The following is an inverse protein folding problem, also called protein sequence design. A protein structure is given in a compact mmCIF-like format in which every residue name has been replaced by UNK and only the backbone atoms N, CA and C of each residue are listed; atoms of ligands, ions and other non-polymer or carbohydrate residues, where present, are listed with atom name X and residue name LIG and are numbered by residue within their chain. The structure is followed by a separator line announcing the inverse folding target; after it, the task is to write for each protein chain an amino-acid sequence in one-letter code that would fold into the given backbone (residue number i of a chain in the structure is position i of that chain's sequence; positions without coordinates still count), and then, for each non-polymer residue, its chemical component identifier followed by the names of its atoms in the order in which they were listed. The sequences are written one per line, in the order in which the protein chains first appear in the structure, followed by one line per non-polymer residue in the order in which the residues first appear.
data_IF_541688595409
#
_entry.id   IF_541688595409
#
_cell.length_a   1.000
_cell.length_b   1.000
_cell.length_c   1.000
_cell.angle_alpha   90.00
_cell.angle_beta   90.00
_cell.angle_gamma   90.00
#
_symmetry.space_group_name_H-M   'P 1'
#
loop_
_entity.id
_entity.type
_entity.pdbx_description
1 polymer ?
#
# COMPACT_ATOMS: atom_id res chain seq x y z
N UNK A 1 3.64 -4.63 29.04
CA UNK A 1 3.85 -6.40 29.71
C UNK A 1 6.01 -6.44 29.94
N UNK A 2 6.07 -6.99 30.24
CA UNK A 2 7.66 -7.51 30.58
C UNK A 2 8.42 -7.37 29.91
N UNK A 3 9.99 -7.21 30.65
CA UNK A 3 11.25 -7.39 29.81
C UNK A 3 12.29 -8.47 29.99
N UNK A 4 12.90 -8.41 29.19
CA UNK A 4 14.65 -9.66 29.47
C UNK A 4 14.65 -10.79 29.11
N UNK A 5 15.41 -10.89 27.90
CA UNK A 5 16.98 -11.39 28.07
C UNK A 5 16.97 -13.42 28.84
N UNK A 6 17.49 -13.91 27.90
CA UNK A 6 18.45 -15.51 27.85
C UNK A 6 18.95 -15.40 29.23
N UNK A 7 19.50 -16.83 29.36
CA UNK A 7 20.52 -17.13 29.32
C UNK A 7 20.70 -18.68 29.09
N UNK A 8 21.72 -19.52 28.51
CA UNK A 8 22.20 -20.62 28.32
C UNK A 8 22.12 -21.76 29.47
N UNK A 9 21.57 -22.71 29.46
CA UNK A 9 22.84 -23.79 31.19
C UNK A 9 23.30 -24.99 30.32
N UNK A 10 24.40 -25.73 30.40
CA UNK A 10 24.90 -27.02 30.71
C UNK A 10 24.19 -27.28 31.91
N UNK A 11 24.12 -28.40 31.85
CA UNK A 11 23.87 -29.49 33.11
C UNK A 11 24.33 -30.57 32.73
N UNK A 12 25.08 -31.63 34.32
CA UNK A 12 26.66 -32.15 34.15
C UNK A 12 26.18 -33.07 35.00
N UNK A 13 27.15 -34.47 34.92
CA UNK A 13 26.98 -35.34 35.75
C UNK A 13 25.85 -35.86 36.79
N UNK A 14 25.93 -37.28 36.25
CA UNK A 14 25.69 -38.27 37.89
C UNK A 14 26.72 -39.42 37.57
N UNK A 15 27.18 -40.12 38.96
CA UNK A 15 27.70 -41.15 39.02
C UNK A 15 27.15 -41.71 39.91
N UNK A 16 26.75 -42.90 40.21
CA UNK A 16 26.26 -44.42 40.99
C UNK A 16 25.91 -44.89 40.55
N UNK A 17 26.36 -46.41 40.70
CA UNK A 17 27.15 -47.41 41.40
C UNK A 17 26.05 -48.19 42.28
N UNK A 18 25.43 -49.35 42.45
CA UNK A 18 25.20 -50.66 43.00
C UNK A 18 25.39 -51.68 42.50
N UNK A 19 25.87 -52.81 42.80
CA UNK A 19 26.78 -53.29 44.14
C UNK A 19 26.60 -54.68 44.39
N UNK A 20 27.68 -55.64 44.91
CA UNK A 20 27.78 -56.69 45.40
C UNK A 20 27.19 -58.26 45.07
N UNK A 21 27.61 -59.44 45.38
CA UNK A 21 28.51 -60.21 46.41
C UNK A 21 29.34 -60.99 45.64
N UNK A 22 30.32 -61.35 46.61
CA UNK A 22 31.17 -62.43 46.93
C UNK A 22 31.01 -63.66 46.66
N UNK A 23 31.64 -64.60 46.23
CA UNK A 23 33.09 -65.17 47.11
C UNK A 23 33.65 -66.16 45.92
N UNK A 24 35.01 -66.96 45.62
CA UNK A 24 36.15 -65.87 46.47
C UNK A 24 37.50 -66.98 45.88
N UNK A 25 38.46 -66.98 46.24
CA UNK A 25 39.44 -67.19 46.83
C UNK A 25 40.91 -66.93 46.55
N UNK A 26 42.20 -66.33 47.38
CA UNK A 26 43.34 -66.73 47.33
C UNK A 26 44.19 -67.11 48.22
N UNK A 27 45.30 -68.19 48.38
CA UNK A 27 46.46 -68.16 49.13
C UNK A 27 47.48 -68.52 48.61
N UNK A 28 48.66 -68.10 49.05
CA UNK A 28 50.25 -68.58 48.29
C UNK A 28 51.39 -69.39 48.88
N UNK A 29 52.37 -69.38 48.69
CA UNK A 29 53.48 -69.99 48.75
C UNK A 29 54.07 -71.03 49.81
N UNK A 30 54.54 -71.73 49.75
CA UNK A 30 55.53 -72.70 50.51
C UNK A 30 55.66 -73.21 51.77
N UNK A 31 56.02 -74.42 51.77
CA UNK A 31 57.34 -74.42 52.80
C UNK A 31 58.64 -75.89 52.04
N UNK A 32 59.43 -76.05 52.58
CA UNK A 32 60.93 -77.48 52.45
C UNK A 32 60.63 -78.35 53.61
N UNK A 33 60.65 -79.47 52.86
CA UNK A 33 61.44 -80.69 53.45
C UNK A 33 61.90 -80.69 55.02
N UNK A 34 61.61 -81.66 55.62
CA UNK A 34 61.90 -82.38 56.91
C UNK A 34 62.04 -84.04 56.91
N UNK A 35 63.11 -84.46 57.21
CA UNK A 35 63.12 -85.79 57.44
C UNK A 35 63.18 -86.08 59.53
N UNK A 36 62.70 -87.29 59.25
CA UNK A 36 63.33 -88.57 60.25
C UNK A 36 62.47 -90.03 60.19
N UNK A 37 63.22 -90.99 60.57
CA UNK A 37 62.51 -92.08 61.42
C UNK A 37 63.04 -92.51 62.28
N UNK A 38 62.24 -93.52 63.57
CA UNK A 38 63.21 -94.28 63.84
C UNK A 38 62.63 -96.13 64.03
N UNK A 39 63.26 -97.13 62.61
CA UNK A 39 63.96 -97.92 63.70
C UNK A 39 63.65 -99.31 64.41
N UNK A 40 63.00 -100.27 64.19
CA UNK A 40 63.85 -101.51 64.71
C UNK A 40 62.52 -101.99 66.49
N UNK A 41 63.02 -103.18 66.24
CA UNK A 41 63.43 -104.17 67.20
C UNK A 41 63.60 -105.56 66.59
N UNK A 42 65.09 -106.48 67.12
CA UNK A 42 65.63 -107.19 67.28
C UNK A 42 65.70 -107.93 68.96
N UNK A 43 66.23 -109.57 69.23
CA UNK A 43 66.87 -110.26 68.68
C UNK A 43 66.28 -111.80 68.43
N UNK A 44 66.19 -112.94 68.61
CA UNK A 44 67.60 -113.50 69.80
C UNK A 44 68.21 -114.62 68.87
N UNK A 45 69.32 -115.53 69.12
CA UNK A 45 69.60 -116.42 68.89
C UNK A 45 69.89 -117.97 69.30
N UNK A 46 70.67 -118.90 68.85
CA UNK A 46 71.57 -119.55 69.41
C UNK A 46 70.78 -121.21 69.70
N UNK A 47 71.09 -122.41 68.83
CA UNK A 47 72.13 -123.49 69.31
C UNK A 47 71.36 -124.52 69.01
N UNK A 48 72.38 -125.93 68.72
CA UNK A 48 72.80 -127.15 68.38
C UNK A 48 72.20 -127.93 67.64
N UNK A 49 72.77 -128.75 66.79
CA UNK A 49 73.02 -130.05 66.16
C UNK A 49 71.87 -130.56 65.51
N UNK A 50 71.87 -130.70 64.64
CA UNK A 50 71.44 -132.13 63.05
C UNK A 50 70.18 -132.86 63.80
N UNK A 51 69.52 -132.86 62.70
CA UNK A 51 68.70 -133.79 61.80
C UNK A 51 68.18 -133.27 60.37
N UNK A 52 67.69 -134.41 59.64
CA UNK A 52 67.17 -133.80 58.39
C UNK A 52 66.90 -132.89 57.40
N UNK A 53 67.88 -132.86 56.29
CA UNK A 53 68.34 -131.84 55.19
C UNK A 53 66.65 -131.61 54.17
N UNK A 54 65.88 -132.31 54.69
CA UNK A 54 64.92 -132.44 53.36
C UNK A 54 63.84 -131.52 53.42
N UNK A 55 63.54 -130.57 54.40
CA UNK A 55 62.71 -129.51 54.49
C UNK A 55 62.80 -128.20 54.20
N UNK A 56 64.26 -128.08 53.65
CA UNK A 56 64.81 -126.74 53.17
C UNK A 56 64.43 -126.35 51.73
N UNK A 57 64.46 -126.95 50.83
CA UNK A 57 64.29 -126.93 49.63
C UNK A 57 62.94 -126.14 48.96
N UNK A 58 61.87 -127.07 50.10
CA UNK A 58 60.55 -126.99 49.73
C UNK A 58 59.98 -125.50 49.34
N UNK A 59 60.78 -124.81 50.66
CA UNK A 59 60.45 -123.39 50.80
C UNK A 59 60.80 -122.33 49.93
N UNK A 60 62.00 -122.43 49.32
CA UNK A 60 62.94 -121.66 48.38
C UNK A 60 62.32 -121.78 47.01
N UNK A 61 61.98 -122.99 46.69
CA UNK A 61 60.77 -123.57 45.75
C UNK A 61 59.94 -122.44 45.45
N UNK A 62 59.03 -122.63 46.42
CA UNK A 62 57.72 -122.36 46.73
C UNK A 62 57.82 -120.34 46.73
N UNK A 63 58.82 -119.73 47.00
CA UNK A 63 59.13 -118.47 47.24
C UNK A 63 59.84 -117.81 45.27
N UNK A 64 60.44 -118.64 44.91
CA UNK A 64 61.13 -118.32 44.14
C UNK A 64 60.03 -118.75 42.99
N UNK A 65 59.06 -119.51 42.93
CA UNK A 65 57.21 -119.54 41.70
C UNK A 65 56.31 -118.35 42.42
N UNK A 66 56.36 -117.97 43.55
CA UNK A 66 55.47 -116.71 43.69
C UNK A 66 55.99 -115.64 43.30
N UNK A 67 57.44 -115.69 43.61
CA UNK A 67 58.24 -114.23 42.69
C UNK A 67 57.88 -113.87 41.18
N UNK A 68 58.11 -115.54 40.63
CA UNK A 68 57.95 -115.20 39.21
C UNK A 68 56.58 -115.12 38.51
N UNK A 69 55.65 -115.70 39.26
CA UNK A 69 54.16 -115.40 38.78
C UNK A 69 53.96 -114.20 39.15
N UNK A 70 53.88 -113.20 40.55
CA UNK A 70 54.18 -111.82 40.34
C UNK A 70 54.80 -111.08 39.71
N UNK A 71 55.89 -111.01 38.96
CA UNK A 71 56.88 -110.44 38.31
C UNK A 71 55.90 -110.44 37.10
N UNK A 72 55.16 -111.43 36.09
CA UNK A 72 54.52 -112.15 35.23
C UNK A 72 53.29 -111.04 35.48
N UNK A 73 52.94 -111.07 36.13
CA UNK A 73 51.49 -110.53 36.37
C UNK A 73 51.66 -108.69 36.24
N UNK A 74 52.45 -108.20 37.19
CA UNK A 74 53.42 -106.86 37.00
C UNK A 74 53.56 -106.24 35.43
N UNK A 75 54.15 -107.29 34.74
CA UNK A 75 54.56 -107.49 33.58
C UNK A 75 53.52 -107.33 32.54
N UNK A 76 51.75 -107.94 32.49
CA UNK A 76 50.79 -108.19 31.85
C UNK A 76 50.21 -106.61 32.72
N UNK A 77 50.07 -106.68 33.50
CA UNK A 77 49.46 -104.91 34.13
C UNK A 77 50.26 -103.59 33.60
N UNK A 78 51.71 -103.87 33.30
CA UNK A 78 51.99 -102.74 32.31
C UNK A 78 51.85 -102.60 31.12
N UNK A 79 51.59 -104.14 30.32
CA UNK A 79 51.11 -104.09 28.72
C UNK A 79 49.42 -103.34 28.63
N UNK A 80 49.01 -103.62 30.29
CA UNK A 80 47.63 -103.39 30.20
C UNK A 80 47.52 -101.73 30.52
N UNK A 81 48.26 -101.28 31.18
CA UNK A 81 47.73 -99.75 31.51
C UNK A 81 48.58 -99.09 30.11
N UNK A 82 49.67 -99.74 29.53
CA UNK A 82 50.34 -99.04 27.94
C UNK A 82 49.33 -99.08 27.27
N UNK A 83 48.68 -100.09 26.71
CA UNK A 83 47.35 -100.16 25.58
C UNK A 83 46.31 -99.39 26.23
N UNK A 84 45.64 -99.50 27.75
CA UNK A 84 44.50 -98.47 27.92
C UNK A 84 44.86 -96.67 28.11
N UNK A 85 46.18 -96.54 28.61
CA UNK A 85 46.84 -95.09 27.86
C UNK A 85 46.85 -94.50 26.37
N UNK A 86 47.04 -95.94 25.70
CA UNK A 86 46.63 -95.29 24.05
C UNK A 86 45.70 -95.21 23.49
N UNK A 87 44.41 -96.39 24.11
CA UNK A 87 42.94 -95.82 24.00
C UNK A 87 42.84 -94.52 24.47
N UNK A 88 42.86 -94.25 25.81
CA UNK A 88 42.74 -93.05 25.80
C UNK A 88 42.98 -91.92 25.63
N UNK A 89 44.80 -91.90 24.76
CA UNK A 89 45.18 -91.09 24.03
C UNK A 89 44.55 -90.74 22.65
N UNK A 90 44.66 -92.04 22.13
CA UNK A 90 43.71 -92.20 20.92
C UNK A 90 42.10 -91.39 20.50
N UNK A 91 40.87 -91.24 21.84
CA UNK A 91 40.31 -90.95 22.29
C UNK A 91 40.10 -89.42 22.70
N UNK A 92 41.16 -89.22 23.38
CA UNK A 92 41.27 -87.12 23.48
C UNK A 92 41.78 -87.04 22.08
N UNK A 93 42.75 -87.62 21.29
CA UNK A 93 43.08 -86.80 19.73
C UNK A 93 41.48 -86.49 19.00
N UNK A 94 40.71 -88.07 19.23
CA UNK A 94 39.63 -87.67 18.82
C UNK A 94 37.89 -86.77 19.22
N UNK A 95 38.14 -86.92 20.33
CA UNK A 95 37.13 -85.80 20.85
C UNK A 95 38.17 -84.63 20.64
N UNK A 96 39.14 -84.14 20.33
CA UNK A 96 40.11 -82.23 20.14
C UNK A 96 39.69 -82.26 18.76
N UNK A 97 39.93 -83.38 17.64
CA UNK A 97 39.36 -83.27 16.14
C UNK A 97 37.72 -82.96 16.24
N UNK A 98 37.13 -83.67 17.01
CA UNK A 98 35.62 -83.05 16.65
C UNK A 98 35.66 -82.07 17.61
N UNK A 99 35.80 -81.55 18.52
CA UNK A 99 36.11 -80.60 18.70
C UNK A 99 35.93 -79.01 17.88
N UNK A 100 37.47 -79.09 17.75
CA UNK A 100 38.18 -78.37 16.77
C UNK A 100 37.40 -78.24 14.95
N UNK A 101 36.49 -79.66 14.79
CA UNK A 101 35.64 -79.12 13.51
C UNK A 101 34.60 -78.83 13.74
N UNK A 102 33.96 -79.11 15.11
CA UNK A 102 32.31 -78.75 15.48
C UNK A 102 32.70 -76.84 15.49
N UNK A 103 34.06 -76.49 16.31
CA UNK A 103 34.22 -75.02 16.13
C UNK A 103 34.01 -74.32 15.18
N UNK A 104 35.09 -75.22 13.88
CA UNK A 104 35.31 -74.24 12.83
C UNK A 104 34.27 -74.68 11.94
N UNK A 105 32.74 -75.59 12.04
CA UNK A 105 31.59 -75.46 11.50
C UNK A 105 31.23 -74.36 12.07
N UNK A 106 31.10 -74.49 12.93
CA UNK A 106 29.68 -73.10 14.26
C UNK A 106 30.77 -71.47 13.98
N UNK A 107 31.81 -71.68 13.37
CA UNK A 107 32.48 -70.47 12.95
C UNK A 107 32.34 -69.99 11.48
N UNK A 108 32.09 -71.09 10.85
CA UNK A 108 32.25 -70.82 9.25
C UNK A 108 30.22 -70.88 9.63
N UNK A 109 29.55 -71.21 10.03
CA UNK A 109 28.26 -70.86 9.98
C UNK A 109 27.83 -69.48 10.89
N UNK A 110 28.78 -68.89 11.81
CA UNK A 110 28.48 -67.39 11.59
C UNK A 110 28.70 -66.77 11.26
N UNK A 111 30.18 -66.58 10.50
CA UNK A 111 30.63 -66.17 9.50
C UNK A 111 29.86 -65.84 8.07
N UNK A 112 28.90 -67.21 7.13
CA UNK A 112 28.08 -66.42 6.69
C UNK A 112 26.80 -66.08 6.72
N UNK A 113 26.19 -66.41 8.14
CA UNK A 113 25.03 -65.70 8.66
C UNK A 113 25.50 -64.51 8.34
N UNK A 114 26.62 -63.71 9.50
CA UNK A 114 27.15 -62.11 9.14
C UNK A 114 27.25 -61.92 7.91
N UNK A 115 27.47 -62.57 7.22
CA UNK A 115 27.61 -62.26 5.63
C UNK A 115 26.55 -61.59 5.17
N UNK A 116 25.50 -62.65 5.28
CA UNK A 116 23.79 -62.65 4.81
C UNK A 116 23.29 -61.77 5.09
N UNK A 117 23.51 -61.53 6.73
CA UNK A 117 22.86 -59.78 7.56
C UNK A 117 23.82 -58.76 6.98
N UNK A 118 24.63 -59.14 6.90
CA UNK A 118 25.32 -57.53 6.56
C UNK A 118 24.69 -56.84 4.68
N UNK A 119 24.86 -57.98 3.81
CA UNK A 119 24.78 -57.79 2.69
C UNK A 119 22.69 -57.16 2.71
N UNK A 120 21.89 -57.96 3.64
CA UNK A 120 20.47 -57.99 3.42
C UNK A 120 20.19 -56.42 4.47
N UNK A 121 21.34 -55.81 4.62
CA UNK A 121 21.27 -54.59 5.79
C UNK A 121 21.80 -53.29 4.81
N UNK A 122 22.86 -53.81 3.82
CA UNK A 122 23.05 -53.17 3.34
C UNK A 122 22.42 -52.62 2.00
N UNK A 123 21.83 -53.94 1.36
CA UNK A 123 20.83 -53.56 0.44
C UNK A 123 19.73 -52.83 1.14
N UNK A 124 18.97 -53.17 2.15
CA UNK A 124 17.88 -52.12 3.29
C UNK A 124 18.45 -50.97 3.07
N UNK A 125 19.62 -50.73 3.38
CA UNK A 125 19.84 -48.78 3.70
C UNK A 125 20.30 -48.55 2.24
N UNK A 126 20.30 -49.18 1.16
CA UNK A 126 20.81 -48.58 -0.41
C UNK A 126 18.86 -48.11 -0.79
N UNK A 127 17.92 -49.19 -0.53
CA UNK A 127 16.61 -48.92 -0.91
C UNK A 127 15.68 -47.71 -0.17
N UNK A 128 16.45 -47.31 1.36
CA UNK A 128 16.08 -46.31 1.99
C UNK A 128 16.49 -45.14 1.71
N UNK A 129 17.92 -45.22 1.13
CA UNK A 129 18.81 -44.27 0.41
C UNK A 129 17.71 -43.31 -0.95
N UNK A 130 17.38 -44.27 -1.50
CA UNK A 130 16.97 -44.40 -2.95
C UNK A 130 15.48 -43.69 -2.44
N UNK A 131 14.79 -44.56 -2.06
CA UNK A 131 13.68 -43.64 -2.07
C UNK A 131 13.70 -42.65 -0.77
N UNK A 132 14.46 -42.22 -0.05
CA UNK A 132 14.32 -40.85 0.67
C UNK A 132 14.69 -39.68 -0.53
N UNK A 133 15.72 -40.20 -1.16
CA UNK A 133 16.32 -39.49 -2.30
C UNK A 133 15.14 -39.32 -3.30
N UNK A 134 14.03 -39.80 -3.78
CA UNK A 134 12.96 -39.90 -4.54
C UNK A 134 11.78 -38.80 -3.96
N UNK A 135 11.86 -39.48 -2.64
CA UNK A 135 10.52 -38.40 -1.88
C UNK A 135 11.20 -36.69 -1.50
N UNK A 136 12.38 -36.52 -1.84
CA UNK A 136 12.96 -35.39 -1.75
C UNK A 136 13.19 -34.50 -2.82
N UNK A 137 13.60 -35.32 -4.11
CA UNK A 137 13.23 -35.00 -5.34
C UNK A 137 11.96 -34.57 -6.14
N UNK A 138 10.72 -35.45 -5.85
CA UNK A 138 9.14 -35.34 -5.95
C UNK A 138 8.90 -34.04 -5.07
N UNK A 139 10.11 -33.87 -3.70
CA UNK A 139 8.62 -32.70 -2.97
C UNK A 139 9.83 -31.05 -3.43
N UNK A 140 11.05 -31.30 -4.10
CA UNK A 140 11.57 -30.00 -4.62
C UNK A 140 10.97 -29.79 -6.04
N UNK A 141 10.39 -31.15 -6.94
CA UNK A 141 9.61 -30.75 -8.14
C UNK A 141 8.29 -29.88 -7.73
N UNK A 142 7.75 -30.36 -6.87
CA UNK A 142 6.75 -29.97 -5.76
C UNK A 142 6.60 -28.41 -5.94
N UNK A 143 7.64 -28.26 -5.26
CA UNK A 143 8.03 -26.77 -4.69
C UNK A 143 8.53 -25.91 -5.86
N UNK A 144 9.05 -26.07 -6.75
CA UNK A 144 9.45 -25.61 -8.00
C UNK A 144 7.79 -24.92 -8.63
N UNK A 145 7.20 -26.00 -9.05
CA UNK A 145 5.82 -26.05 -9.86
C UNK A 145 4.78 -24.98 -8.86
N UNK A 146 4.97 -25.32 -7.87
CA UNK A 146 3.96 -24.20 -6.83
C UNK A 146 4.43 -23.12 -6.19
N UNK A 147 6.04 -23.00 -7.17
CA UNK A 147 6.38 -21.19 -7.12
C UNK A 147 6.59 -20.82 -8.47
N UNK A 148 6.31 -21.28 -9.30
CA UNK A 148 6.00 -21.20 -11.07
C UNK A 148 4.81 -20.81 -10.90
N UNK A 149 3.82 -21.64 -10.67
CA UNK A 149 2.63 -21.17 -10.46
C UNK A 149 1.60 -19.91 -9.55
N UNK A 150 3.08 -20.02 -8.55
CA UNK A 150 2.22 -18.36 -7.96
C UNK A 150 3.15 -17.03 -8.31
N UNK A 151 4.06 -17.26 -8.73
CA UNK A 151 4.40 -16.17 -9.59
C UNK A 151 3.87 -15.78 -11.14
N UNK A 152 3.26 -16.54 -11.47
CA UNK A 152 2.61 -17.02 -12.89
C UNK A 152 1.24 -16.27 -12.15
N UNK A 153 0.82 -16.51 -11.10
CA UNK A 153 -0.78 -16.06 -11.01
C UNK A 153 -0.33 -14.29 -10.40
N UNK A 154 0.70 -14.54 -9.55
CA UNK A 154 1.35 -12.96 -9.03
C UNK A 154 1.09 -11.93 -10.20
N UNK A 155 1.90 -12.04 -11.10
CA UNK A 155 1.67 -11.67 -12.57
C UNK A 155 0.51 -11.06 -13.34
N UNK A 156 -0.14 -12.26 -13.18
CA UNK A 156 -1.58 -11.98 -13.66
C UNK A 156 -2.26 -11.19 -13.12
N UNK A 157 -2.12 -11.41 -11.55
CA UNK A 157 -3.10 -10.73 -11.21
C UNK A 157 -2.35 -9.02 -11.00
N UNK A 158 -1.33 -8.76 -10.95
CA UNK A 158 -0.71 -7.29 -11.39
C UNK A 158 -1.07 -6.80 -12.55
N UNK A 159 -1.03 -7.58 -13.81
CA UNK A 159 -1.65 -7.06 -14.98
C UNK A 159 -3.21 -6.55 -15.01
N UNK A 160 -3.14 -7.48 -14.24
CA UNK A 160 -4.65 -7.20 -14.15
C UNK A 160 -5.69 -5.97 -13.17
N UNK A 161 -5.06 -5.86 -12.20
CA UNK A 161 -4.89 -4.54 -11.37
C UNK A 161 -4.25 -3.48 -11.79
N UNK A 162 -3.47 -3.74 -12.97
CA UNK A 162 -2.67 -2.34 -13.32
C UNK A 162 -3.70 -1.64 -14.01
N UNK A 163 -3.70 -2.81 -15.37
CA UNK A 163 -5.26 -2.50 -16.48
C UNK A 163 -6.30 -1.92 -16.19
N UNK A 164 -6.92 -2.81 -14.91
CA UNK A 164 -8.44 -1.81 -14.15
C UNK A 164 -8.21 -0.68 -13.63
N UNK A 165 -6.79 -0.10 -13.12
CA UNK A 165 -6.51 0.68 -12.53
C UNK A 165 -6.27 2.14 -13.45
N UNK A 166 -5.59 1.47 -14.87
CA UNK A 166 -5.48 2.71 -15.83
C UNK A 166 -6.91 2.94 -16.53
N UNK A 167 -7.82 1.46 -16.57
CA UNK A 167 -8.91 2.15 -16.92
C UNK A 167 -9.52 2.91 -15.90
N UNK A 168 -9.75 3.02 -14.90
CA UNK A 168 -10.58 3.75 -13.99
C UNK A 168 -10.16 4.59 -14.11
N UNK A 169 -8.92 5.15 -13.54
CA UNK A 169 -8.10 6.47 -13.56
C UNK A 169 -8.34 7.27 -14.81
N UNK A 170 -8.46 6.95 -15.98
CA UNK A 170 -8.82 7.68 -17.11
C UNK A 170 -10.46 8.05 -16.96
N UNK A 171 -11.24 7.07 -16.88
CA UNK A 171 -12.28 7.25 -16.73
C UNK A 171 -12.65 8.09 -15.73
N UNK A 172 -12.46 8.36 -14.45
CA UNK A 172 -12.29 9.42 -13.43
C UNK A 172 -11.63 10.26 -14.10
N UNK A 173 -10.51 10.60 -14.52
CA UNK A 173 -10.16 11.92 -15.15
C UNK A 173 -10.65 12.35 -16.63
N UNK A 174 -11.56 11.45 -17.45
CA UNK A 174 -12.34 12.04 -18.46
C UNK A 174 -13.56 12.79 -17.66
N UNK A 175 -14.17 12.26 -17.07
CA UNK A 175 -15.52 11.93 -16.32
C UNK A 175 -15.26 14.18 -15.59
N UNK A 176 -14.18 13.92 -14.53
CA UNK A 176 -14.19 15.26 -14.10
C UNK A 176 -13.60 16.17 -14.99
N UNK A 177 -12.59 15.97 -16.05
CA UNK A 177 -12.20 16.95 -17.11
C UNK A 177 -13.40 17.57 -17.96
N UNK A 178 -14.44 16.73 -17.85
CA UNK A 178 -15.57 17.42 -18.65
C UNK A 178 -16.47 17.81 -17.90
N UNK A 179 -16.47 17.94 -16.91
CA UNK A 179 -17.62 18.23 -15.66
C UNK A 179 -17.00 19.79 -15.29
N UNK A 180 -15.46 19.99 -14.93
CA UNK A 180 -14.74 20.97 -14.65
C UNK A 180 -14.86 21.65 -16.16
N UNK A 181 -14.82 21.21 -17.48
CA UNK A 181 -14.59 21.84 -18.75
C UNK A 181 -16.08 22.72 -18.70
N UNK A 182 -17.13 21.78 -18.69
CA UNK A 182 -18.41 22.13 -18.63
C UNK A 182 -19.00 23.37 -17.64
N UNK A 183 -18.29 23.68 -16.33
CA UNK A 183 -18.49 24.54 -15.33
C UNK A 183 -17.63 25.96 -16.51
N UNK A 184 -16.54 25.69 -16.76
CA UNK A 184 -15.89 26.96 -17.34
C UNK A 184 -16.40 27.26 -18.31
N UNK A 185 -17.57 26.58 -19.36
CA UNK A 185 -17.73 27.01 -20.61
C UNK A 185 -19.14 27.95 -19.76
N UNK A 186 -19.81 27.41 -18.91
CA UNK A 186 -21.02 28.16 -18.22
C UNK A 186 -20.63 29.08 -17.57
N UNK A 187 -19.36 29.41 -16.87
CA UNK A 187 -19.25 30.03 -16.31
C UNK A 187 -18.55 31.62 -17.17
N UNK A 188 -17.91 31.19 -18.47
CA UNK A 188 -17.43 32.37 -19.70
C UNK A 188 -18.78 32.58 -20.32
N UNK A 189 -19.62 31.89 -20.76
CA UNK A 189 -20.92 32.21 -21.13
C UNK A 189 -21.40 32.96 -20.41
N UNK A 190 -21.56 32.85 -18.88
CA UNK A 190 -22.52 33.44 -18.14
C UNK A 190 -21.54 35.37 -17.90
N UNK A 191 -20.25 34.95 -18.05
CA UNK A 191 -19.69 36.36 -17.79
C UNK A 191 -19.53 37.44 -18.91
N UNK A 192 -19.74 36.74 -20.37
CA UNK A 192 -19.91 37.34 -21.62
C UNK A 192 -20.86 37.65 -21.74
N UNK A 193 -22.21 37.10 -21.63
CA UNK A 193 -23.62 37.29 -21.56
C UNK A 193 -23.98 38.39 -20.71
N UNK A 194 -23.36 38.87 -19.40
CA UNK A 194 -23.63 40.00 -18.33
C UNK A 194 -22.74 41.03 -18.82
N UNK A 195 -21.82 40.72 -19.66
CA UNK A 195 -20.95 41.68 -20.58
C UNK A 195 -21.26 42.13 -21.36
N UNK A 196 -21.98 41.66 -22.09
CA UNK A 196 -23.22 42.52 -23.28
C UNK A 196 -23.83 43.04 -22.65
N UNK A 197 -24.68 42.29 -21.86
CA UNK A 197 -25.37 43.42 -21.20
C UNK A 197 -25.55 44.79 -20.35
N UNK A 198 -24.15 44.90 -19.68
CA UNK A 198 -23.78 45.75 -19.29
C UNK A 198 -23.22 46.72 -20.14
N UNK A 199 -22.56 46.23 -21.69
CA UNK A 199 -21.98 47.25 -22.49
C UNK A 199 -23.42 47.91 -22.74
N UNK A 200 -24.73 46.98 -23.22
CA UNK A 200 -25.85 47.83 -23.46
C UNK A 200 -26.43 49.01 -22.67
N UNK A 201 -26.42 48.54 -21.12
CA UNK A 201 -26.98 49.77 -19.93
C UNK A 201 -26.12 51.24 -19.90
N UNK A 202 -24.21 50.67 -20.39
CA UNK A 202 -23.70 51.62 -20.34
C UNK A 202 -23.82 52.61 -21.36
N UNK A 203 -24.37 52.19 -22.78
CA UNK A 203 -24.37 52.76 -23.83
C UNK A 203 -25.96 53.47 -23.75
N UNK A 204 -27.11 52.73 -23.11
CA UNK A 204 -28.55 53.42 -22.53
C UNK A 204 -28.08 54.64 -22.07
N UNK A 205 -27.32 54.87 -21.06
CA UNK A 205 -27.41 55.56 -20.06
C UNK A 205 -26.45 56.64 -20.15
N UNK A 206 -25.31 56.68 -21.37
CA UNK A 206 -24.53 57.31 -22.01
C UNK A 206 -25.31 58.16 -22.86
N UNK A 207 -26.06 57.67 -23.93
CA UNK A 207 -26.86 58.71 -24.79
C UNK A 207 -27.95 59.41 -23.86
N UNK A 208 -28.42 59.02 -22.52
CA UNK A 208 -29.41 60.02 -21.72
C UNK A 208 -28.56 61.17 -21.12
N UNK A 209 -27.21 60.43 -20.67
CA UNK A 209 -26.18 61.58 -20.25
C UNK A 209 -25.93 62.91 -21.09
N UNK A 210 -25.57 62.22 -22.01
CA UNK A 210 -25.17 63.28 -23.77
C UNK A 210 -26.62 64.04 -23.90
N UNK A 211 -27.66 63.50 -23.67
CA UNK A 211 -28.53 64.34 -24.47
C UNK A 211 -29.11 65.29 -23.01
N UNK A 212 -29.64 65.23 -21.61
CA UNK A 212 -29.28 65.59 -20.52
C UNK A 212 -28.41 67.03 -20.83
N UNK A 213 -26.43 66.44 -21.00
CA UNK A 213 -25.64 67.54 -21.23
C UNK A 213 -26.00 68.79 -22.51
N UNK A 214 -26.08 67.92 -23.36
CA UNK A 214 -26.67 68.98 -24.42
C UNK A 214 -27.89 70.26 -24.06
N UNK A 215 -28.98 69.65 -23.61
CA UNK A 215 -30.01 70.38 -23.11
C UNK A 215 -29.69 71.32 -22.13
N UNK A 216 -28.62 71.23 -20.88
CA UNK A 216 -27.95 71.83 -20.39
C UNK A 216 -26.99 72.92 -21.41
N UNK A 217 -26.73 72.65 -22.17
CA UNK A 217 -25.51 73.22 -22.75
C UNK A 217 -26.34 74.12 -24.00
N UNK A 218 -27.39 74.13 -24.48
CA UNK A 218 -28.16 74.64 -24.85
C UNK A 218 -29.12 75.97 -24.07
N UNK A 219 -29.44 75.81 -23.17
CA UNK A 219 -29.71 76.82 -22.05
C UNK A 219 -29.39 77.56 -21.96
N UNK A 220 -27.82 77.11 -21.52
CA UNK A 220 -27.10 78.14 -21.35
C UNK A 220 -26.80 79.13 -22.14
N UNK A 221 -26.47 78.78 -23.26
CA UNK A 221 -25.91 79.27 -24.17
C UNK A 221 -26.88 80.32 -24.91
N UNK A 222 -28.18 80.05 -24.93
CA UNK A 222 -29.60 80.90 -25.28
C UNK A 222 -30.08 81.92 -24.16
N UNK A 223 -29.69 81.82 -23.17
CA UNK A 223 -29.53 82.08 -21.69
C UNK A 223 -28.54 83.82 -22.15
N UNK A 224 -27.59 83.00 -22.27
CA UNK A 224 -26.62 84.18 -22.64
C UNK A 224 -26.69 84.75 -24.04
N UNK A 225 -27.22 84.24 -24.83
CA UNK A 225 -27.74 84.97 -25.83
C UNK A 225 -28.80 86.09 -25.74
N UNK A 226 -30.14 85.91 -24.77
CA UNK A 226 -30.97 86.20 -24.54
C UNK A 226 -30.69 87.52 -23.58
N UNK A 227 -29.61 87.33 -22.68
CA UNK A 227 -29.21 88.32 -21.80
C UNK A 227 -28.02 89.39 -22.64
N UNK A 228 -27.86 88.88 -23.48
CA UNK A 228 -26.96 90.11 -24.32
C UNK A 228 -27.63 91.21 -25.33
N UNK A 229 -28.38 90.42 -26.24
CA UNK A 229 -29.68 90.73 -27.59
C UNK A 229 -30.26 91.34 -27.16
N UNK A 230 -30.83 92.66 -27.03
CA UNK A 230 -32.31 93.21 -26.21
C UNK A 230 -33.29 93.00 -27.56
N UNK A 231 -32.54 93.47 -28.82
CA UNK A 231 -33.47 93.35 -30.13
C UNK A 231 -34.08 91.48 -30.35
N UNK A 232 -33.61 90.51 -29.29
CA UNK A 232 -34.98 89.31 -29.90
C UNK A 232 -35.94 89.60 -29.25
N UNK A 233 -36.44 90.48 -28.43
CA UNK A 233 -38.17 90.63 -28.20
C UNK A 233 -38.49 91.21 -29.51
N UNK A 234 -37.98 91.50 -30.39
CA UNK A 234 -38.85 92.08 -31.64
C UNK A 234 -39.21 91.51 -32.25
N UNK A 235 -38.14 90.66 -32.81
CA UNK A 235 -38.01 88.96 -33.19
C UNK A 235 -39.53 88.10 -32.80
N UNK A 236 -39.44 87.65 -31.44
CA UNK A 236 -40.61 86.90 -30.66
C UNK A 236 -41.74 87.40 -30.78
N UNK A 237 -41.63 88.61 -30.57
CA UNK A 237 -43.35 89.34 -31.17
C UNK A 237 -43.43 89.43 -32.24
N UNK A 238 -42.99 89.15 -33.28
CA UNK A 238 -43.26 89.15 -35.08
C UNK A 238 -43.40 87.78 -35.66
N UNK A 239 -42.68 86.84 -34.87
CA UNK A 239 -42.86 85.41 -34.57
C UNK A 239 -44.10 85.16 -34.32
N UNK A 240 -44.66 85.47 -32.86
CA UNK A 240 -45.56 85.05 -32.22
C UNK A 240 -46.90 85.87 -32.76
N UNK A 241 -47.20 87.09 -33.37
CA UNK A 241 -47.92 87.38 -33.81
C UNK A 241 -48.14 86.84 -35.50
N UNK A 242 -47.38 86.04 -36.39
CA UNK A 242 -47.43 85.79 -37.26
C UNK A 242 -48.11 84.44 -36.70
N UNK A 243 -48.11 83.95 -36.03
CA UNK A 243 -49.33 82.87 -35.32
C UNK A 243 -50.68 83.00 -34.73
N UNK A 244 -50.37 84.41 -34.72
CA UNK A 244 -52.04 85.32 -34.57
C UNK A 244 -52.72 85.61 -35.24
N UNK A 245 -52.43 85.51 -36.42
CA UNK A 245 -53.36 85.61 -37.80
C UNK A 245 -54.85 86.04 -37.96
N UNK A 246 -55.01 87.25 -38.04
CA UNK A 246 -56.72 86.95 -38.16
C UNK A 246 -57.57 87.96 -36.51
N UNK A 247 -56.37 88.20 -35.48
CA UNK A 247 -56.44 88.31 -34.47
C UNK A 247 -56.96 90.01 -33.99
N UNK A 248 -58.04 90.28 -33.93
CA UNK A 248 -58.17 91.90 -33.98
C UNK A 248 -57.85 92.79 -32.65
N UNK A 249 -57.81 92.25 -31.24
CA UNK A 249 -57.40 92.84 -30.17
C UNK A 249 -56.47 91.63 -29.76
N UNK A 250 -55.38 92.38 -29.43
CA UNK A 250 -54.38 91.43 -28.69
C UNK A 250 -53.65 92.11 -27.81
N UNK A 251 -53.02 91.09 -26.43
CA UNK A 251 -52.19 92.25 -25.43
C UNK A 251 -51.02 91.44 -25.26
N UNK A 252 -50.11 91.69 -25.36
CA UNK A 252 -48.54 90.99 -25.24
C UNK A 252 -47.98 91.68 -24.13
N UNK A 253 -48.13 90.49 -23.37
CA UNK A 253 -46.88 90.75 -22.03
C UNK A 253 -45.96 90.44 -22.22
N UNK A 254 -44.73 91.43 -21.68
CA UNK A 254 -43.21 91.56 -21.86
C UNK A 254 -43.00 92.01 -20.91
N UNK A 255 -41.46 90.78 -20.63
CA UNK A 255 -40.39 91.74 -19.18
C UNK A 255 -40.53 93.08 -19.11
N UNK A 256 -40.07 93.89 -18.06
CA UNK A 256 -40.18 95.07 -17.64
C UNK A 256 -38.92 95.95 -18.26
N UNK A 257 -38.05 94.99 -18.48
CA UNK A 257 -36.80 95.43 -19.48
C UNK A 257 -36.53 95.54 -20.66
N UNK A 258 -37.75 94.76 -20.99
CA UNK A 258 -38.41 95.02 -22.68
C UNK A 258 -39.29 95.80 -23.25
N UNK A 259 -40.40 96.69 -21.85
CA UNK A 259 -41.25 97.34 -22.09
C UNK A 259 -40.79 98.58 -23.09
N UNK A 260 -40.11 99.44 -22.95
CA UNK A 260 -39.27 100.17 -23.62
C UNK A 260 -39.20 100.61 -25.27
N UNK A 261 -38.84 98.91 -25.64
CA UNK A 261 -38.21 98.66 -26.72
C UNK A 261 -39.46 98.19 -27.71
N UNK A 262 -40.59 97.46 -27.03
CA UNK A 262 -41.74 96.75 -27.52
C UNK A 262 -42.85 98.18 -27.79
N UNK A 263 -42.76 99.00 -27.06
CA UNK A 263 -43.59 99.92 -26.96
C UNK A 263 -42.84 100.71 -28.68
N UNK A 264 -41.59 101.18 -28.62
CA UNK A 264 -41.36 101.92 -30.00
C UNK A 264 -41.60 101.26 -31.20
N UNK A 265 -41.57 100.41 -31.16
CA UNK A 265 -41.66 99.10 -32.27
C UNK A 265 -43.13 98.93 -32.48
N UNK A 266 -44.07 98.93 -31.62
CA UNK A 266 -45.65 99.20 -31.71
C UNK A 266 -45.96 99.40 -33.18
N UNK A 267 -45.47 101.00 -33.85
CA UNK A 267 -45.68 100.97 -35.02
C UNK A 267 -45.23 99.96 -35.93
N UNK A 268 -44.51 99.55 -36.46
CA UNK A 268 -44.10 98.02 -37.11
C UNK A 268 -45.44 97.50 -36.89
N UNK A 269 -45.31 96.72 -35.79
CA UNK A 269 -46.07 95.95 -35.70
C UNK A 269 -47.79 95.94 -36.41
N UNK A 270 -48.77 97.18 -36.47
CA UNK A 270 -49.33 97.48 -37.21
C UNK A 270 -48.94 97.59 -38.56
N UNK A 271 -47.84 97.67 -38.99
CA UNK A 271 -47.57 97.67 -40.41
C UNK A 271 -47.20 96.40 -40.85
N UNK A 272 -46.88 95.88 -40.12
CA UNK A 272 -46.94 93.92 -40.97
C UNK A 272 -48.32 93.35 -40.51
N UNK A 273 -49.03 93.62 -40.20
CA UNK A 273 -50.14 92.95 -39.45
C UNK A 273 -51.57 93.75 -39.58
N UNK A 274 -52.11 94.18 -40.71
CA UNK A 274 -53.34 94.59 -41.18
C UNK A 274 -54.79 94.15 -40.33
N UNK A 275 -54.66 92.82 -40.01
CA UNK A 275 -55.67 91.83 -39.22
C UNK A 275 -55.61 92.87 -38.07
N UNK A 276 -54.66 93.45 -37.71
CA UNK A 276 -54.91 93.84 -35.83
C UNK A 276 -55.05 95.30 -35.78
N UNK A 277 -56.28 95.20 -34.69
CA UNK A 277 -57.06 96.93 -35.18
C UNK A 277 -56.76 97.48 -33.49
N UNK A 278 -55.97 96.61 -32.23
CA UNK A 278 -55.39 97.25 -31.38
C UNK A 278 -54.50 96.14 -30.54
N UNK A 279 -53.58 96.70 -30.30
CA UNK A 279 -52.20 96.08 -29.77
C UNK A 279 -52.10 97.09 -28.12
N UNK A 280 -52.28 96.40 -27.17
CA UNK A 280 -52.16 96.67 -25.81
C UNK A 280 -50.74 95.81 -25.25
N UNK A 281 -49.93 96.83 -25.21
CA UNK A 281 -48.34 96.13 -24.28
C UNK A 281 -48.44 96.07 -22.92
N UNK A 282 -48.05 95.09 -22.05
CA UNK A 282 -48.33 95.30 -20.52
C UNK A 282 -46.90 94.51 -20.16
N UNK A 283 -46.68 94.93 -18.94
CA UNK A 283 -45.31 94.75 -18.38
C UNK A 283 -45.77 93.20 -17.11
N UNK A 284 -44.62 92.38 -17.22
CA UNK A 284 -44.47 91.23 -16.54
C UNK A 284 -43.64 90.49 -16.07
N UNK A 285 -43.33 91.01 -14.84
CA UNK A 285 -42.09 90.50 -14.26
C UNK A 285 -42.37 89.04 -13.95
N UNK A 286 -43.05 88.32 -14.36
CA UNK A 286 -42.91 86.75 -14.31
C UNK A 286 -42.50 86.36 -15.83
N UNK A 287 -42.32 86.80 -16.73
CA UNK A 287 -41.92 86.60 -18.04
C UNK A 287 -40.78 86.95 -18.07
N UNK A 288 -39.65 86.10 -18.80
CA UNK A 288 -38.18 85.77 -18.88
C UNK A 288 -37.69 87.36 -20.29
N UNK A 289 -36.89 88.03 -19.83
CA UNK A 289 -36.68 88.91 -21.02
C UNK A 289 -36.52 88.01 -22.20
N UNK A 290 -36.38 88.81 -23.66
CA UNK A 290 -36.45 88.23 -25.02
C UNK A 290 -38.20 87.38 -24.73
N UNK A 291 -38.78 86.84 -24.25
CA UNK A 291 -39.99 86.05 -24.23
C UNK A 291 -41.49 87.06 -24.29
N UNK A 292 -42.26 86.85 -25.02
CA UNK A 292 -43.39 87.44 -24.55
C UNK A 292 -44.58 86.26 -24.29
N UNK A 293 -46.16 86.36 -23.95
CA UNK A 293 -47.13 86.04 -24.17
C UNK A 293 -48.27 86.78 -24.76
N UNK A 294 -48.74 86.34 -25.69
CA UNK A 294 -49.52 86.88 -26.39
C UNK A 294 -51.09 86.59 -26.27
N UNK A 295 -52.01 87.34 -25.57
CA UNK A 295 -53.22 86.90 -25.44
C UNK A 295 -54.42 87.77 -26.26
N UNK A 296 -55.23 86.88 -26.21
CA UNK A 296 -56.52 87.79 -27.09
C UNK A 296 -57.69 86.94 -26.34
N UNK A 297 -59.10 87.25 -27.31
CA UNK A 297 -60.49 86.88 -26.84
C UNK A 297 -60.53 85.59 -27.40
N UNK A 298 -59.97 84.72 -28.36
CA UNK A 298 -59.85 84.00 -28.78
C UNK A 298 -59.00 82.57 -28.32
N UNK A 299 -58.24 83.09 -27.63
CA UNK A 299 -56.62 82.21 -27.38
C UNK A 299 -55.47 83.05 -26.48
N UNK A 300 -54.41 81.88 -25.93
CA UNK A 300 -53.09 82.85 -26.30
C UNK A 300 -52.33 81.99 -26.62
N UNK A 301 -50.60 82.74 -27.05
CA UNK A 301 -49.54 82.33 -27.77
C UNK A 301 -49.01 82.27 -26.96
N UNK A 302 -48.32 81.51 -25.94
CA UNK A 302 -46.78 81.41 -25.38
C UNK A 302 -45.57 81.45 -25.95
N UNK A 303 -44.59 82.74 -26.02
CA UNK A 303 -43.66 82.80 -26.84
C UNK A 303 -42.66 83.01 -25.69
N UNK A 304 -42.74 82.49 -24.43
CA UNK A 304 -41.53 82.25 -23.48
C UNK A 304 -40.45 81.94 -23.92
N UNK A 305 -39.12 82.48 -23.33
CA UNK A 305 -37.95 81.62 -23.95
C UNK A 305 -38.00 80.16 -23.07
N UNK A 306 -37.89 80.13 -21.74
CA UNK A 306 -38.45 78.46 -21.11
C UNK A 306 -39.62 77.79 -22.05
N UNK A 307 -40.82 77.95 -22.27
CA UNK A 307 -41.34 77.21 -22.73
C UNK A 307 -40.90 76.72 -23.95
N UNK A 308 -40.30 78.18 -25.12
CA UNK A 308 -39.74 77.03 -26.55
C UNK A 308 -38.28 76.56 -25.89
N UNK A 309 -37.79 76.18 -24.95
CA UNK A 309 -36.89 75.56 -24.68
C UNK A 309 -36.97 74.12 -23.63
N UNK A 310 -38.24 74.34 -23.40
CA UNK A 310 -39.16 73.14 -23.20
C UNK A 310 -39.83 72.47 -24.02
N UNK A 311 -40.09 72.75 -25.34
CA UNK A 311 -40.79 71.98 -26.28
C UNK A 311 -39.76 71.80 -27.15
N UNK A 312 -38.56 72.67 -27.03
CA UNK A 312 -36.95 71.86 -27.60
C UNK A 312 -36.77 70.41 -27.05
N UNK A 313 -36.57 70.58 -25.74
CA UNK A 313 -36.82 69.32 -25.31
C UNK A 313 -37.13 68.06 -24.96
N UNK A 314 -38.14 68.76 -25.70
CA UNK A 314 -39.26 67.04 -25.68
C UNK A 314 -39.28 66.91 -26.90
N UNK A 315 -39.38 67.84 -28.04
CA UNK A 315 -38.69 67.38 -28.83
C UNK A 315 -37.62 66.45 -29.49
N UNK A 316 -36.29 66.74 -28.49
CA UNK A 316 -35.26 66.33 -28.93
C UNK A 316 -35.58 64.80 -28.03
N UNK A 317 -35.72 64.64 -27.16
CA UNK A 317 -35.99 63.72 -26.32
C UNK A 317 -37.21 62.27 -26.89
N UNK A 318 -37.89 63.29 -27.96
CA UNK A 318 -38.99 62.18 -28.86
C UNK A 318 -38.35 61.60 -30.11
N UNK A 319 -36.59 62.30 -30.34
CA UNK A 319 -36.06 61.71 -31.10
C UNK A 319 -35.31 60.23 -30.92
N UNK A 320 -35.30 59.91 -29.03
CA UNK A 320 -34.48 58.97 -28.78
C UNK A 320 -34.61 57.82 -28.57
N UNK A 321 -34.58 56.63 -28.59
CA UNK A 321 -33.20 56.19 -28.95
C UNK A 321 -32.70 56.38 -30.23
N UNK A 322 -31.29 56.77 -30.32
CA UNK A 322 -30.49 56.88 -31.71
C UNK A 322 -30.24 55.87 -32.02
N UNK A 323 -31.13 54.75 -33.00
CA UNK A 323 -30.42 53.79 -33.44
C UNK A 323 -29.86 53.62 -34.25
N UNK A 324 -28.81 52.64 -34.07
CA UNK A 324 -27.65 52.50 -34.39
C UNK A 324 -27.49 52.45 -35.55
N UNK A 325 -26.87 53.44 -36.65
CA UNK A 325 -26.58 52.92 -37.88
C UNK A 325 -25.76 51.53 -38.49
N UNK A 326 -26.34 50.91 -38.55
CA UNK A 326 -25.43 49.53 -38.81
C UNK A 326 -25.28 49.66 -40.35
N UNK A 327 -24.19 49.56 -40.62
CA UNK A 327 -23.25 50.10 -41.70
C UNK A 327 -22.19 48.61 -42.05
#
# INVERSE_FOLDING_TARGET
MKTYIIPSKKVVLTKETEAISTFTEEDNTSYQAATADPTTTKPTSKNFKAASELSRETKLRQTQTLIATAVKELATLKTNIANLNKEHQTKLEQQQSQLEHFKTEQQNIAAKTLAETAEKQKSILAEAETQAQTIIQEATQKGENLLTEARKNQTQLENQAHTQGEKKGFEAGLTEGRKESERLQHLTKKVLTESIRERSRLIERSEVYLLDLCIVLVKKIVKNLTDDNRNLIIHTIKEALKRADGWVHIKIHVNTLDLDLSEKHKADFYALYESIKNITILEDPAIEPGGCLIESDIGAIDARISSQLQELELAIRDFTPIKPRIE
#
